data_IF_501958601404
#
_entry.id   IF_501958601404
#
_cell.length_a   1.000
_cell.length_b   1.000
_cell.length_c   1.000
_cell.angle_alpha   90.00
_cell.angle_beta   90.00
_cell.angle_gamma   90.00
#
_symmetry.space_group_name_H-M   'P 1'
#
loop_
_entity.id
_entity.type
_entity.pdbx_description
1 polymer ?
#
# COMPACT_ATOMS: atom_id res chain seq x y z
N UNK A 1 -14.61 64.48 13.66
CA UNK A 1 -13.43 63.62 13.46
C UNK A 1 -14.02 61.74 13.11
N UNK A 2 -13.74 61.39 12.06
CA UNK A 2 -13.90 59.70 11.66
C UNK A 2 -12.35 59.17 12.03
N UNK A 3 -12.69 58.07 12.82
CA UNK A 3 -11.47 57.04 12.94
C UNK A 3 -11.38 55.70 11.82
N UNK A 4 -10.18 56.14 11.66
CA UNK A 4 -9.74 55.14 10.05
C UNK A 4 -9.49 53.89 10.64
N UNK A 5 -10.44 53.22 11.31
CA UNK A 5 -9.98 51.94 12.00
C UNK A 5 -9.18 50.95 10.86
N UNK A 6 -8.28 50.76 11.48
CA UNK A 6 -6.84 49.59 10.53
C UNK A 6 -7.22 48.45 10.49
N UNK A 7 -7.65 48.21 9.56
CA UNK A 7 -7.75 46.53 9.27
C UNK A 7 -6.71 45.69 9.39
N UNK A 8 -7.17 45.19 10.73
CA UNK A 8 -5.98 43.96 10.70
C UNK A 8 -5.47 43.08 9.98
N UNK A 9 -5.15 42.57 9.04
CA UNK A 9 -4.09 41.94 8.39
C UNK A 9 -4.24 40.37 9.49
N UNK A 10 -5.33 39.69 8.93
CA UNK A 10 -5.77 38.42 9.27
C UNK A 10 -4.16 37.54 9.43
N UNK A 11 -3.49 36.82 10.40
CA UNK A 11 -2.55 36.24 9.56
C UNK A 11 -3.25 34.74 9.68
N UNK A 12 -3.38 34.20 8.57
CA UNK A 12 -4.33 32.89 8.45
C UNK A 12 -2.95 32.27 9.34
N UNK A 13 -3.39 30.91 9.91
CA UNK A 13 -2.68 30.10 10.97
C UNK A 13 -1.55 29.18 9.47
N UNK A 14 -1.05 28.59 9.73
CA UNK A 14 0.13 28.30 8.35
C UNK A 14 -0.72 26.69 8.35
N UNK A 15 -1.18 26.36 7.07
CA UNK A 15 -2.06 25.12 6.89
C UNK A 15 -1.62 23.80 7.66
N UNK A 16 -2.65 23.59 8.70
CA UNK A 16 -2.22 22.18 9.26
C UNK A 16 -1.54 21.08 8.69
N UNK A 17 -0.60 20.73 8.76
CA UNK A 17 0.97 20.05 8.15
C UNK A 17 -0.04 18.69 7.58
N UNK A 18 -0.33 19.40 6.28
CA UNK A 18 -1.10 18.33 5.29
C UNK A 18 -0.14 16.98 5.34
N UNK A 19 -0.55 16.22 5.18
CA UNK A 19 0.44 14.92 4.26
C UNK A 19 1.68 15.53 3.26
N UNK A 20 2.28 16.16 3.34
CA UNK A 20 3.66 17.00 2.35
C UNK A 20 4.11 15.80 1.76
N UNK A 21 4.36 14.57 2.39
CA UNK A 21 4.69 13.36 1.58
C UNK A 21 3.93 12.85 0.53
N UNK A 22 2.72 13.10 0.97
CA UNK A 22 1.78 12.48 0.09
C UNK A 22 1.32 12.97 -1.17
N UNK A 23 2.33 15.28 -1.46
CA UNK A 23 1.95 15.86 -2.10
C UNK A 23 3.39 15.84 -2.99
N UNK A 24 4.34 15.45 -2.49
CA UNK A 24 5.55 14.95 -3.07
C UNK A 24 5.61 13.60 -3.54
N UNK A 25 4.74 12.63 -3.11
CA UNK A 25 4.79 11.60 -4.10
C UNK A 25 4.80 11.92 -5.37
N UNK A 26 5.44 11.32 -6.10
CA UNK A 26 5.20 10.99 -7.41
C UNK A 26 4.43 9.80 -8.31
N UNK A 27 3.38 9.94 -8.80
CA UNK A 27 2.21 9.28 -9.13
C UNK A 27 2.94 7.75 -9.70
N UNK A 28 3.78 7.72 -11.09
CA UNK A 28 4.33 6.85 -11.18
C UNK A 28 5.16 5.74 -10.44
N UNK A 29 6.28 6.58 -9.20
CA UNK A 29 6.54 5.96 -7.87
C UNK A 29 5.17 4.81 -7.03
N UNK A 30 4.14 5.76 -7.32
CA UNK A 30 3.32 4.54 -6.24
C UNK A 30 2.60 3.30 -7.51
N UNK A 31 2.21 3.58 -9.18
CA UNK A 31 2.44 2.63 -9.85
C UNK A 31 3.50 2.04 -9.68
N UNK A 32 4.58 2.08 -9.77
CA UNK A 32 5.82 0.90 -9.71
C UNK A 32 5.65 0.25 -8.64
N UNK A 33 4.89 0.70 -6.92
CA UNK A 33 4.67 -0.31 -5.87
C UNK A 33 3.58 -1.08 -6.20
N UNK A 34 2.30 -0.56 -6.79
CA UNK A 34 1.01 -1.58 -6.98
C UNK A 34 1.89 -2.51 -8.07
N UNK A 35 2.53 -1.89 -9.29
CA UNK A 35 3.11 -3.71 -9.91
C UNK A 35 4.27 -4.48 -9.04
N UNK A 36 4.60 -3.65 -8.47
CA UNK A 36 5.18 -4.92 -8.20
C UNK A 36 4.62 -5.71 -6.66
N UNK A 37 3.66 -5.28 -5.98
CA UNK A 37 2.43 -5.50 -5.20
C UNK A 37 2.19 -7.19 -5.91
N UNK A 38 1.35 -6.28 -7.35
CA UNK A 38 0.99 -7.40 -8.17
C UNK A 38 1.67 -8.56 -8.68
N UNK A 39 2.90 -8.39 -9.07
CA UNK A 39 4.21 -9.00 -9.32
C UNK A 39 4.42 -10.16 -8.04
N UNK A 40 3.99 -9.63 -6.90
CA UNK A 40 4.05 -10.86 -5.71
C UNK A 40 2.98 -11.71 -5.86
N UNK A 41 1.59 -11.28 -5.80
CA UNK A 41 0.43 -11.98 -5.80
C UNK A 41 0.46 -12.98 -6.79
N UNK A 42 1.05 -12.39 -8.26
CA UNK A 42 1.02 -13.23 -9.37
C UNK A 42 1.88 -14.49 -8.85
N UNK A 43 2.65 -14.21 -8.13
CA UNK A 43 3.84 -15.84 -7.82
C UNK A 43 3.16 -16.79 -7.26
N UNK A 44 1.91 -16.24 -6.35
CA UNK A 44 1.04 -17.12 -5.38
C UNK A 44 -0.30 -17.75 -5.83
N UNK A 45 -0.77 -17.01 -6.53
CA UNK A 45 -2.04 -17.27 -7.17
C UNK A 45 -2.10 -17.73 -8.48
N UNK A 46 -2.73 -19.01 -9.07
CA UNK A 46 -2.72 -19.42 -10.36
C UNK A 46 -4.03 -18.42 -11.21
N UNK A 47 -2.93 -17.81 -12.16
CA UNK A 47 -3.80 -16.46 -12.90
C UNK A 47 -4.13 -17.74 -14.37
N UNK A 48 -5.79 -17.23 -14.25
CA UNK A 48 -6.08 -17.94 -15.61
C UNK A 48 -6.94 -16.72 -16.37
N UNK A 49 -6.33 -16.24 -17.49
CA UNK A 49 -6.54 -15.88 -18.48
C UNK A 49 -6.26 -13.97 -17.68
N UNK A 50 -6.74 -13.46 -18.93
CA UNK A 50 -6.47 -11.60 -19.17
C UNK A 50 -7.40 -10.88 -17.55
N UNK A 51 -8.64 -11.43 -17.41
CA UNK A 51 -9.62 -11.14 -16.49
C UNK A 51 -8.50 -11.33 -15.11
N UNK A 52 -7.86 -12.07 -15.17
CA UNK A 52 -7.11 -12.53 -13.65
C UNK A 52 -6.38 -11.22 -13.48
N UNK A 53 -5.90 -11.29 -13.99
CA UNK A 53 -4.71 -9.85 -14.25
C UNK A 53 -5.12 -8.39 -13.89
N UNK A 54 -6.73 -8.23 -14.77
CA UNK A 54 -7.33 -7.08 -14.02
C UNK A 54 -7.51 -7.11 -13.01
N UNK A 55 -8.15 -8.43 -12.33
CA UNK A 55 -8.47 -8.40 -10.52
C UNK A 55 -7.12 -8.22 -9.81
N UNK A 56 -5.89 -8.93 -10.41
CA UNK A 56 -4.84 -8.94 -8.98
C UNK A 56 -4.34 -6.86 -9.36
N UNK A 57 -4.69 -6.30 -10.50
CA UNK A 57 -4.21 -4.65 -10.63
C UNK A 57 -4.78 -4.08 -9.28
N UNK A 58 -6.49 -4.65 -9.92
CA UNK A 58 -7.35 -3.92 -8.79
C UNK A 58 -7.23 -4.16 -7.10
N UNK A 59 -6.62 -5.55 -7.06
CA UNK A 59 -6.23 -5.78 -5.36
C UNK A 59 -4.95 -5.34 -5.01
N UNK A 60 -3.93 -5.05 -5.76
CA UNK A 60 -2.55 -4.21 -5.22
C UNK A 60 -3.16 -3.30 -5.53
N UNK A 61 -3.57 -2.36 -6.49
CA UNK A 61 -4.48 -0.78 -5.69
C UNK A 61 -4.98 -0.47 -4.34
N UNK A 62 -5.95 -1.41 -4.72
CA UNK A 62 -6.54 -1.65 -3.07
C UNK A 62 -6.04 -1.56 -2.28
N UNK A 63 -4.97 -2.51 -2.05
CA UNK A 63 -3.85 -2.50 -0.80
C UNK A 63 -2.86 -1.99 -0.82
N UNK A 64 -2.92 -0.95 -1.73
CA UNK A 64 -1.61 0.08 -1.78
C UNK A 64 -2.13 1.28 -1.40
N UNK A 65 -3.82 1.78 -1.47
CA UNK A 65 -4.53 3.16 -0.99
C UNK A 65 -4.43 3.16 0.29
N UNK A 66 -4.89 1.75 0.30
CA UNK A 66 -4.64 1.42 2.19
C UNK A 66 -4.06 1.68 2.84
N UNK A 67 -2.57 1.12 2.52
CA UNK A 67 -1.80 1.93 3.43
C UNK A 67 -1.34 3.19 2.90
N UNK A 68 -0.94 3.76 1.67
CA UNK A 68 -1.01 5.29 1.66
C UNK A 68 -1.86 6.27 2.39
N UNK A 69 -3.22 5.84 2.51
CA UNK A 69 -4.23 6.42 3.85
C UNK A 69 -4.08 6.40 5.10
N UNK A 70 -3.21 4.81 5.43
CA UNK A 70 -2.38 4.78 7.11
C UNK A 70 -1.92 5.45 7.63
N UNK A 71 -0.41 5.61 6.75
CA UNK A 71 0.47 5.83 6.54
C UNK A 71 0.65 7.46 6.93
N UNK A 72 1.91 8.12 7.79
CA UNK A 72 1.76 9.32 8.26
C UNK A 72 3.24 9.95 7.74
N UNK A 73 4.43 9.02 7.34
CA UNK A 73 5.48 9.62 6.22
C UNK A 73 5.36 8.64 4.92
N UNK A 74 6.39 9.30 3.93
CA UNK A 74 6.52 8.41 3.31
C UNK A 74 7.57 6.99 3.38
N UNK A 75 8.68 7.57 4.60
CA UNK A 75 9.07 6.13 5.21
C UNK A 75 8.17 5.24 5.59
N UNK A 76 7.36 5.64 6.42
CA UNK A 76 5.92 4.89 7.43
C UNK A 76 5.29 4.03 6.18
N UNK A 77 5.10 4.54 5.12
CA UNK A 77 4.26 4.02 3.75
C UNK A 77 4.92 3.10 3.18
N UNK A 78 6.17 2.95 3.07
CA UNK A 78 7.25 2.21 2.53
C UNK A 78 7.78 1.04 3.00
N UNK A 79 7.66 1.68 4.89
CA UNK A 79 7.90 0.37 5.68
C UNK A 79 6.60 -0.81 5.86
N UNK A 80 5.72 -0.07 6.05
CA UNK A 80 4.07 -0.78 5.93
C UNK A 80 4.32 -1.77 4.32
N UNK A 81 4.47 -1.37 3.38
CA UNK A 81 4.27 -2.20 2.25
C UNK A 81 5.41 -3.23 2.57
N UNK A 82 6.48 -3.10 2.63
CA UNK A 82 7.71 -4.34 3.01
C UNK A 82 7.20 -5.28 3.92
N UNK A 83 6.63 -5.08 5.10
CA UNK A 83 6.32 -5.34 5.70
C UNK A 83 5.05 -6.30 5.66
N UNK A 84 4.30 -5.60 5.04
CA UNK A 84 2.89 -6.58 4.57
C UNK A 84 3.03 -7.43 3.37
N UNK A 85 4.15 -7.62 2.63
CA UNK A 85 4.39 -7.87 1.82
C UNK A 85 5.36 -9.24 1.82
N UNK A 86 6.31 -9.16 2.96
CA UNK A 86 6.43 -10.14 3.16
C UNK A 86 5.83 -11.07 3.88
N UNK A 87 5.05 -10.55 5.25
CA UNK A 87 3.61 -11.56 5.26
C UNK A 87 3.22 -12.21 4.80
N UNK A 88 2.56 -11.74 3.32
CA UNK A 88 1.97 -12.29 2.35
C UNK A 88 2.77 -13.14 1.48
N UNK A 89 4.26 -13.06 1.31
CA UNK A 89 5.23 -14.16 0.60
C UNK A 89 5.17 -15.10 1.93
N UNK A 90 4.96 -14.75 2.80
CA UNK A 90 5.30 -16.45 4.01
C UNK A 90 4.15 -16.70 4.14
N UNK A 91 2.77 -16.44 4.25
CA UNK A 91 1.62 -17.03 4.00
C UNK A 91 1.38 -17.96 2.93
N UNK A 92 1.89 -17.83 1.78
CA UNK A 92 1.52 -18.71 0.52
C UNK A 92 2.72 -19.62 0.61
N UNK A 93 3.99 -20.33 1.43
CA UNK A 93 4.66 -20.83 1.40
C UNK A 93 4.09 -21.47 2.28
N UNK A 94 3.76 -21.17 3.41
CA UNK A 94 2.97 -22.10 4.44
C UNK A 94 1.29 -23.22 4.01
N UNK A 95 0.92 -22.80 2.78
CA UNK A 95 -0.17 -23.21 2.22
C UNK A 95 0.31 -24.35 1.26
N UNK A 96 1.85 -24.25 1.14
CA UNK A 96 2.29 -25.09 -0.05
C UNK A 96 3.06 -25.95 0.80
N UNK A 97 3.27 -25.70 1.49
CA UNK A 97 4.34 -26.67 2.57
C UNK A 97 3.54 -28.11 3.44
N UNK A 98 2.08 -27.83 2.99
CA UNK A 98 1.27 -28.82 4.20
C UNK A 98 0.83 -29.84 3.91
N UNK A 99 1.18 -30.79 2.18
CA UNK A 99 1.35 -31.91 1.94
C UNK A 99 2.09 -32.37 1.58
N UNK A 100 2.72 -33.55 1.69
CA UNK A 100 3.66 -34.96 1.57
C UNK A 100 4.35 -35.06 2.48
N UNK A 101 4.33 -35.96 2.83
CA UNK A 101 5.05 -36.69 4.15
C UNK A 101 4.06 -36.99 4.75
N UNK A 102 3.42 -38.29 5.45
CA UNK A 102 4.12 -39.58 5.57
C UNK A 102 2.83 -40.34 5.95
N UNK A 103 2.49 -41.68 4.52
CA UNK A 103 1.77 -42.51 5.14
C UNK A 103 2.83 -43.89 5.22
N UNK A 104 2.96 -44.09 6.31
CA UNK A 104 3.17 -46.09 6.84
C UNK A 104 2.53 -46.40 7.95
N UNK A 105 1.74 -47.71 7.00
CA UNK A 105 1.17 -48.55 7.64
C UNK A 105 1.97 -48.86 9.07
N UNK A 106 0.91 -49.08 10.67
CA UNK A 106 0.77 -50.06 11.17
C UNK A 106 -0.08 -51.27 10.93
N UNK A 107 0.70 -52.31 11.06
CA UNK A 107 0.43 -54.05 11.00
C UNK A 107 -0.11 -54.40 12.03
#
# INVERSE_FOLDING_TARGET
MRMVSTRSKRVEPPPPHLPIWRTHLDPASRSRIIDKIMQTLRRHLPIYGPEGLIELRKIAGRFEEKIFDSASSQDDYLRKISLKMLTMEAKSQSTSGRNFSQASSAT
#
